data_IF_339558697741
#
_entry.id   IF_339558697741
#
_cell.length_a   1.000
_cell.length_b   1.000
_cell.length_c   1.000
_cell.angle_alpha   90.00
_cell.angle_beta   90.00
_cell.angle_gamma   90.00
#
_symmetry.space_group_name_H-M   'P 1'
#
loop_
_entity.id
_entity.type
_entity.pdbx_description
1 polymer ?
#
# COMPACT_ATOMS: atom_id res chain seq x y z
N UNK A 1 2.60 3.00 29.60
CA UNK A 1 2.40 2.41 28.72
C UNK A 1 3.60 2.04 28.40
N UNK A 2 3.08 0.23 27.99
CA UNK A 2 4.11 -0.21 27.16
C UNK A 2 4.27 -0.80 25.57
N UNK A 3 5.23 0.00 24.89
CA UNK A 3 5.52 -0.25 23.18
C UNK A 3 6.86 -0.57 23.20
N UNK A 4 6.08 -1.52 21.71
CA UNK A 4 7.80 -2.24 21.29
C UNK A 4 8.70 -1.57 20.99
N UNK A 5 8.25 -0.29 20.10
CA UNK A 5 9.41 1.04 19.75
C UNK A 5 9.49 2.30 20.13
N UNK A 6 10.46 2.71 20.17
CA UNK A 6 10.46 4.39 20.34
C UNK A 6 11.05 4.94 19.86
N UNK A 7 11.05 5.94 18.72
CA UNK A 7 11.70 6.91 17.59
C UNK A 7 12.17 8.32 17.77
N UNK A 8 13.20 8.35 18.05
CA UNK A 8 13.50 9.21 18.29
C UNK A 8 14.47 9.80 17.12
N UNK A 9 14.15 11.03 15.98
CA UNK A 9 14.63 11.70 14.76
C UNK A 9 15.20 10.15 13.66
N UNK A 10 14.45 9.31 13.28
CA UNK A 10 14.87 7.93 12.50
C UNK A 10 14.35 8.48 11.44
N UNK A 11 15.14 7.63 10.57
CA UNK A 11 15.46 7.62 9.34
C UNK A 11 13.97 6.66 8.74
N UNK A 12 13.43 6.63 7.46
CA UNK A 12 12.34 5.51 6.77
C UNK A 12 13.19 4.23 7.00
N UNK A 13 14.33 3.72 6.85
CA UNK A 13 15.22 2.89 7.10
C UNK A 13 14.99 2.00 8.03
N UNK A 14 15.30 3.00 9.43
CA UNK A 14 15.33 2.17 10.87
C UNK A 14 13.76 1.65 10.96
N UNK A 15 12.64 2.48 10.70
CA UNK A 15 11.25 2.00 11.30
C UNK A 15 11.03 0.59 10.32
N UNK A 16 11.52 0.88 8.83
CA UNK A 16 11.52 -0.12 8.17
C UNK A 16 11.98 -1.46 8.48
N UNK A 17 13.16 -1.82 9.16
CA UNK A 17 13.91 -2.37 9.57
C UNK A 17 13.23 -2.92 10.80
N UNK A 18 12.38 -2.31 11.69
CA UNK A 18 12.15 -2.90 13.24
C UNK A 18 10.94 -3.17 13.57
N UNK A 19 10.00 -2.08 12.30
CA UNK A 19 8.65 -2.47 12.79
C UNK A 19 7.76 -2.91 11.16
N UNK A 20 8.17 -2.70 10.08
CA UNK A 20 7.60 -2.85 8.83
C UNK A 20 7.99 -4.45 8.26
N UNK A 21 9.52 -4.47 8.73
CA UNK A 21 10.02 -5.86 7.73
C UNK A 21 9.36 -7.12 7.88
N UNK A 22 8.88 -7.54 9.43
CA UNK A 22 8.28 -8.21 9.69
C UNK A 22 6.66 -8.44 9.17
N UNK A 23 5.96 -7.42 9.26
CA UNK A 23 4.93 -7.24 8.38
C UNK A 23 4.69 -7.60 6.86
N UNK A 24 6.10 -6.87 6.37
CA UNK A 24 6.18 -7.15 4.52
C UNK A 24 6.25 -8.50 4.56
N UNK A 25 7.00 -9.25 5.36
CA UNK A 25 7.13 -10.74 5.00
C UNK A 25 5.62 -11.61 5.39
N UNK A 26 5.23 -11.57 5.80
CA UNK A 26 3.78 -11.73 6.78
C UNK A 26 2.62 -11.36 5.18
N UNK A 27 2.69 -9.99 4.74
CA UNK A 27 2.32 -9.57 3.48
C UNK A 27 2.77 -10.72 2.35
N UNK A 28 3.92 -11.18 2.07
CA UNK A 28 4.18 -11.74 1.22
C UNK A 28 3.66 -13.58 1.13
N UNK A 29 3.63 -14.06 2.55
CA UNK A 29 2.96 -15.55 3.06
C UNK A 29 1.46 -15.21 2.97
N UNK A 30 0.55 -14.37 2.38
CA UNK A 30 -0.56 -13.88 2.39
C UNK A 30 -1.26 -13.55 3.38
N UNK A 31 -1.01 -12.66 4.75
CA UNK A 31 -1.60 -12.27 6.12
C UNK A 31 -2.08 -10.76 5.34
N UNK A 32 -2.73 -10.40 5.65
CA UNK A 32 -3.54 -8.89 5.30
C UNK A 32 -2.69 -8.26 6.85
N UNK A 33 -2.30 -7.20 6.20
CA UNK A 33 -1.76 -6.03 7.11
C UNK A 33 -2.08 -4.66 7.00
N UNK A 34 -1.95 -4.28 8.03
CA UNK A 34 -2.71 -2.55 8.33
C UNK A 34 -1.75 -1.73 9.37
N UNK A 35 -1.55 -0.45 8.55
CA UNK A 35 -0.62 0.09 9.27
C UNK A 35 -1.16 1.65 9.75
N UNK A 36 -1.54 2.05 10.61
CA UNK A 36 -2.15 3.18 11.63
C UNK A 36 -1.15 4.14 11.69
N UNK A 37 -1.68 5.62 11.75
CA UNK A 37 -0.72 6.68 12.44
C UNK A 37 -1.64 7.07 12.85
N UNK A 38 -1.82 7.17 14.35
CA UNK A 38 -2.25 7.97 15.23
C UNK A 38 -1.52 9.46 16.41
N UNK A 39 -2.29 10.33 16.26
CA UNK A 39 -1.50 11.22 17.39
C UNK A 39 -2.56 12.41 17.08
N UNK A 40 -2.14 13.56 17.54
CA UNK A 40 -2.97 14.88 18.29
C UNK A 40 -3.02 15.58 16.77
N UNK A 41 -3.69 16.76 16.54
CA UNK A 41 -3.52 17.19 15.08
C UNK A 41 -2.01 18.17 15.06
N UNK A 42 -1.19 18.22 16.14
CA UNK A 42 -0.13 19.15 16.59
C UNK A 42 1.18 17.89 15.81
N UNK A 43 0.71 16.77 15.74
CA UNK A 43 1.79 15.61 15.25
C UNK A 43 1.83 15.67 13.85
N UNK A 44 2.64 15.88 13.40
CA UNK A 44 2.73 15.88 11.82
C UNK A 44 2.77 14.46 10.95
N UNK A 45 1.91 13.86 11.59
CA UNK A 45 1.22 12.23 11.20
C UNK A 45 1.30 11.96 9.49
N UNK A 46 0.83 13.36 8.51
CA UNK A 46 0.73 13.07 7.48
C UNK A 46 2.86 12.90 6.74
N UNK A 47 3.38 14.23 7.58
CA UNK A 47 4.87 13.97 7.35
C UNK A 47 5.32 12.17 7.41
N UNK A 48 5.19 11.95 9.06
CA UNK A 48 5.80 10.68 8.82
C UNK A 48 5.53 9.62 8.05
N UNK A 49 4.12 9.62 7.17
CA UNK A 49 3.62 8.37 6.38
C UNK A 49 3.38 9.00 5.18
N UNK A 50 3.76 10.43 4.84
CA UNK A 50 3.48 10.33 3.23
C UNK A 50 4.41 10.87 2.59
N UNK A 51 5.04 12.10 3.11
CA UNK A 51 6.10 13.08 2.98
C UNK A 51 7.40 12.24 2.96
N UNK A 52 8.32 12.38 2.28
CA UNK A 52 9.85 12.29 1.96
C UNK A 52 10.42 12.29 3.36
N UNK A 53 11.07 11.28 4.10
CA UNK A 53 12.00 11.15 5.41
C UNK A 53 13.12 11.56 4.58
N UNK A 54 14.35 11.77 5.48
CA UNK A 54 15.48 12.55 4.70
C UNK A 54 15.94 11.79 3.73
N UNK A 55 15.74 10.88 3.44
CA UNK A 55 16.00 9.43 2.47
C UNK A 55 14.84 9.35 1.31
N UNK A 56 13.56 8.75 1.86
CA UNK A 56 12.48 8.35 0.92
C UNK A 56 11.49 8.55 1.85
N UNK A 57 10.04 8.30 1.69
CA UNK A 57 8.81 8.38 2.23
C UNK A 57 8.40 6.95 2.51
N UNK A 58 7.93 6.72 3.71
CA UNK A 58 7.61 5.09 4.47
C UNK A 58 7.07 4.31 3.57
N UNK A 59 6.06 4.75 2.39
CA UNK A 59 5.05 3.91 1.34
C UNK A 59 5.70 3.07 0.57
N UNK A 60 6.86 4.23 0.27
CA UNK A 60 7.87 4.15 -1.31
C UNK A 60 8.84 2.61 -0.60
N UNK A 61 9.45 3.62 0.91
CA UNK A 61 10.33 1.91 1.46
C UNK A 61 9.28 0.72 1.54
N UNK A 62 8.20 0.83 2.00
CA UNK A 62 7.14 -0.53 2.00
C UNK A 62 7.32 -1.12 0.84
N UNK A 63 7.00 -0.41 -0.56
CA UNK A 63 6.78 -1.23 -1.81
C UNK A 63 7.68 -1.67 -2.07
N UNK A 64 9.09 -0.37 -2.29
CA UNK A 64 10.54 -1.35 -2.72
C UNK A 64 10.72 -2.53 -1.96
N UNK A 65 10.73 -2.76 -0.17
CA UNK A 65 11.00 -4.13 0.34
C UNK A 65 9.92 -5.14 0.05
N UNK A 66 8.56 -4.70 -0.42
CA UNK A 66 7.54 -5.87 -0.69
C UNK A 66 7.73 -6.44 -2.60
N UNK A 67 8.38 -5.38 -3.47
CA UNK A 67 8.49 -5.75 -4.35
C UNK A 67 9.26 -6.98 -4.45
N UNK A 68 10.73 -6.22 -4.06
CA UNK A 68 11.78 -7.02 -3.58
C UNK A 68 11.65 -8.59 -3.13
N UNK A 69 10.69 -8.57 -2.09
CA UNK A 69 10.90 -9.84 -1.27
C UNK A 69 10.17 -10.48 -2.60
N UNK A 70 8.72 -10.43 -2.91
CA UNK A 70 7.92 -10.81 -3.83
C UNK A 70 8.50 -11.59 -4.88
N UNK A 71 9.51 -10.87 -5.86
CA UNK A 71 10.60 -10.86 -6.69
C UNK A 71 11.45 -11.96 -6.34
N UNK A 72 12.11 -11.87 -5.26
CA UNK A 72 13.15 -12.92 -4.70
C UNK A 72 12.16 -14.37 -4.03
N UNK A 73 10.95 -14.33 -3.78
CA UNK A 73 10.26 -15.78 -3.66
C UNK A 73 9.77 -16.43 -4.97
N UNK A 74 9.18 -15.24 -5.88
CA UNK A 74 8.88 -16.11 -7.11
C UNK A 74 10.43 -16.64 -7.65
N UNK A 75 11.85 -15.78 -7.82
CA UNK A 75 12.44 -16.56 -8.10
C UNK A 75 13.06 -17.82 -7.62
N UNK A 76 13.00 -17.91 -6.60
CA UNK A 76 13.08 -19.25 -5.41
C UNK A 76 11.97 -20.56 -5.87
N UNK A 77 10.77 -20.19 -6.01
CA UNK A 77 9.81 -21.00 -6.42
C UNK A 77 9.98 -21.35 -7.95
N UNK A 78 10.48 -20.52 -9.14
CA UNK A 78 10.78 -21.16 -10.39
C UNK A 78 12.27 -21.93 -10.34
N UNK A 79 12.99 -21.36 -9.85
CA UNK A 79 14.41 -21.95 -9.73
C UNK A 79 14.31 -23.70 -9.18
N UNK A 80 13.59 -23.44 -7.82
CA UNK A 80 13.20 -25.16 -7.28
C UNK A 80 12.95 -25.79 -8.47
N UNK A 81 11.16 -25.46 -9.03
CA UNK A 81 10.48 -26.08 -10.26
C UNK A 81 11.51 -26.63 -11.67
N UNK A 82 12.71 -26.08 -12.18
CA UNK A 82 13.52 -26.34 -12.68
C UNK A 82 14.90 -27.03 -12.37
N UNK A 83 14.82 -27.56 -10.87
CA UNK A 83 15.80 -28.30 -10.13
C UNK A 83 15.25 -29.72 -9.92
N UNK A 84 14.37 -29.88 -10.06
CA UNK A 84 13.70 -31.04 -10.21
C UNK A 84 13.80 -32.05 -11.29
N UNK A 85 14.60 -31.72 -11.55
CA UNK A 85 14.80 -33.10 -12.69
C UNK A 85 15.98 -34.28 -12.35
N UNK A 86 16.17 -34.48 -11.16
CA UNK A 86 16.75 -35.82 -10.99
C UNK A 86 16.24 -36.68 -10.52
N UNK A 87 15.64 -37.74 -10.27
CA UNK A 87 15.08 -38.94 -9.11
C UNK A 87 13.94 -38.97 -9.01
N UNK A 88 13.49 -40.08 -9.21
CA UNK A 88 12.09 -40.91 -9.19
C UNK A 88 11.41 -41.20 -7.93
N UNK A 89 10.28 -40.32 -8.03
CA UNK A 89 8.82 -41.20 -6.71
C UNK A 89 7.75 -40.24 -7.15
N UNK A 90 6.80 -40.99 -7.32
CA UNK A 90 5.19 -40.65 -7.83
C UNK A 90 4.73 -39.75 -6.96
N UNK A 91 4.32 -38.92 -6.30
CA UNK A 91 3.03 -38.29 -6.20
C UNK A 91 2.38 -37.05 -6.91
N UNK A 92 1.16 -37.60 -7.12
CA UNK A 92 0.36 -37.00 -8.20
C UNK A 92 0.26 -35.57 -8.04
N UNK A 93 -0.06 -34.39 -8.89
CA UNK A 93 -0.41 -32.97 -8.64
C UNK A 93 0.57 -31.95 -8.37
N UNK A 94 1.63 -32.19 -9.26
CA UNK A 94 2.42 -30.72 -9.13
C UNK A 94 2.23 -29.76 -10.26
N UNK A 95 1.07 -29.52 -10.66
CA UNK A 95 1.40 -28.14 -11.31
C UNK A 95 1.54 -27.40 -10.97
N UNK A 96 2.84 -26.97 -10.51
CA UNK A 96 3.36 -25.58 -10.34
C UNK A 96 3.54 -24.88 -11.66
N UNK A 97 2.86 -24.61 -12.06
CA UNK A 97 2.46 -23.00 -13.02
C UNK A 97 3.50 -21.93 -12.37
N UNK A 98 4.06 -21.51 -13.14
CA UNK A 98 5.09 -20.13 -12.57
C UNK A 98 4.41 -19.03 -12.18
N UNK A 99 4.75 -18.90 -10.77
CA UNK A 99 4.06 -17.87 -9.96
C UNK A 99 4.39 -16.95 -10.53
N UNK A 100 3.31 -15.55 -10.48
CA UNK A 100 2.99 -14.67 -11.07
C UNK A 100 2.43 -13.80 -10.27
N UNK A 101 2.73 -12.50 -10.03
CA UNK A 101 1.77 -11.69 -9.31
C UNK A 101 2.18 -10.12 -9.72
N UNK A 102 0.64 -9.83 -9.14
CA UNK A 102 0.35 -8.36 -9.75
C UNK A 102 0.07 -7.16 -8.48
N UNK A 103 0.81 -6.32 -8.24
CA UNK A 103 0.93 -5.04 -7.23
C UNK A 103 -0.31 -4.28 -7.93
N UNK A 104 -1.26 -3.72 -7.41
CA UNK A 104 -1.90 -2.75 -7.78
C UNK A 104 -1.66 -2.01 -6.16
N UNK A 105 -2.60 -0.56 -6.58
CA UNK A 105 -2.59 0.54 -5.82
C UNK A 105 -4.37 1.38 -5.67
N UNK A 106 -4.41 1.30 -4.39
CA UNK A 106 -5.91 2.00 -4.30
C UNK A 106 -5.65 2.94 -3.11
N UNK A 107 -5.94 4.32 -3.80
CA UNK A 107 -6.13 5.21 -2.60
C UNK A 107 -7.05 6.39 -2.36
N UNK A 108 -8.10 6.64 -0.97
CA UNK A 108 -8.74 7.09 -0.83
C UNK A 108 -8.67 8.21 0.42
N UNK A 109 -9.56 9.00 0.61
CA UNK A 109 -9.88 10.17 1.40
C UNK A 109 -10.64 9.88 2.30
N UNK A 110 -11.03 9.93 3.05
CA UNK A 110 -12.20 10.54 4.19
C UNK A 110 -12.23 11.56 4.74
N UNK A 111 -13.46 12.66 4.92
CA UNK A 111 -13.63 13.94 5.00
C UNK A 111 -15.05 14.12 5.33
N UNK A 112 -15.21 14.22 6.77
CA UNK A 112 -16.66 14.39 7.07
C UNK A 112 -17.82 13.48 6.27
N UNK A 113 -17.87 12.30 6.67
CA UNK A 113 -18.26 11.20 5.62
C UNK A 113 -18.43 11.12 4.58
N UNK A 114 -17.96 11.88 3.60
CA UNK A 114 -17.09 11.50 2.00
C UNK A 114 -16.34 10.65 2.13
N UNK A 115 -16.25 10.09 0.86
CA UNK A 115 -15.39 9.15 0.58
C UNK A 115 -14.54 9.56 -0.86
N UNK A 116 -13.69 10.13 -1.07
CA UNK A 116 -13.01 10.55 -2.16
C UNK A 116 -12.18 9.57 -3.16
N UNK A 117 -12.45 9.22 -3.55
CA UNK A 117 -11.28 8.64 -4.71
C UNK A 117 -10.11 9.19 -5.18
N UNK A 118 -8.97 9.30 -4.71
CA UNK A 118 -7.71 10.33 -4.89
C UNK A 118 -6.89 9.71 -6.09
N UNK A 119 -7.20 8.52 -6.61
CA UNK A 119 -6.63 8.12 -8.17
C UNK A 119 -7.44 8.17 -9.41
N UNK A 120 -8.78 8.15 -9.40
CA UNK A 120 -9.73 8.60 -10.41
C UNK A 120 -9.14 9.80 -11.43
N UNK A 121 -8.86 10.19 -11.15
CA UNK A 121 -8.00 11.71 -11.97
C UNK A 121 -6.95 10.84 -12.96
N UNK A 122 -6.28 10.31 -12.37
CA UNK A 122 -5.09 9.35 -13.12
C UNK A 122 -5.15 8.60 -13.90
N UNK A 123 -6.13 7.55 -13.58
CA UNK A 123 -6.53 6.29 -13.92
C UNK A 123 -7.41 6.70 -15.60
N UNK A 124 -8.15 7.47 -15.69
CA UNK A 124 -9.03 8.13 -17.04
C UNK A 124 -9.25 9.82 -17.31
N UNK A 125 -8.05 10.00 -18.16
CA UNK A 125 -8.69 10.94 -18.99
C UNK A 125 -10.04 11.63 -19.26
N UNK A 126 -10.89 12.20 -19.14
CA UNK A 126 -12.04 12.24 -19.58
C UNK A 126 -13.22 11.36 -19.43
N UNK A 127 -13.93 11.01 -17.99
CA UNK A 127 -14.88 10.14 -18.07
C UNK A 127 -15.95 11.01 -17.46
N UNK A 128 -16.50 12.09 -17.63
CA UNK A 128 -17.62 12.93 -17.00
C UNK A 128 -18.87 11.68 -16.74
N UNK A 129 -18.71 10.51 -17.11
CA UNK A 129 -19.83 9.76 -17.91
C UNK A 129 -20.28 8.16 -16.45
N UNK A 130 -19.44 8.15 -15.63
CA UNK A 130 -19.48 7.03 -14.42
C UNK A 130 -19.07 7.16 -13.02
N UNK A 131 -18.91 8.30 -12.54
CA UNK A 131 -18.63 8.75 -11.17
C UNK A 131 -19.78 7.40 -9.94
N UNK A 132 -20.02 6.09 -10.19
CA UNK A 132 -19.95 5.22 -9.68
C UNK A 132 -19.72 5.65 -7.74
N UNK A 133 -20.70 5.64 -7.18
CA UNK A 133 -21.05 5.97 -5.34
C UNK A 133 -19.60 5.15 -4.59
N UNK A 134 -19.39 5.92 -4.26
CA UNK A 134 -18.22 5.08 -3.17
C UNK A 134 -19.18 4.25 -2.09
N UNK A 135 -18.85 3.32 -1.94
CA UNK A 135 -19.61 2.51 -0.44
C UNK A 135 -18.88 1.78 0.06
N UNK A 136 -19.10 1.88 1.15
CA UNK A 136 -18.24 0.95 2.67
C UNK A 136 -19.37 -0.82 2.13
N UNK A 137 -18.84 -1.27 1.79
CA UNK A 137 -19.42 -2.50 1.50
C UNK A 137 -19.08 -3.82 2.84
N UNK A 138 -19.21 -4.92 3.61
CA UNK A 138 -18.77 -5.86 3.89
C UNK A 138 -19.08 -7.30 2.97
N UNK A 139 -17.55 -6.99 2.80
CA UNK A 139 -17.63 -8.31 1.81
C UNK A 139 -16.82 -9.79 2.49
N UNK A 140 -17.82 -11.40 2.63
CA UNK A 140 -17.72 -12.18 3.43
C UNK A 140 -16.23 -12.67 3.13
N UNK A 141 -15.73 -12.67 1.86
CA UNK A 141 -14.02 -13.14 1.83
C UNK A 141 -13.57 -12.20 2.27
N UNK A 142 -13.47 -11.13 2.10
CA UNK A 142 -12.38 -9.72 2.21
C UNK A 142 -12.56 -8.81 3.00
N UNK A 143 -13.63 -8.91 4.16
CA UNK A 143 -13.92 -7.68 5.12
C UNK A 143 -14.83 -6.63 4.84
N UNK A 144 -14.12 -6.08 5.30
CA UNK A 144 -14.59 -4.09 5.21
C UNK A 144 -14.08 -3.85 3.89
N UNK A 145 -15.09 -3.26 3.02
CA UNK A 145 -14.35 -2.57 1.41
C UNK A 145 -14.38 -1.61 0.93
N UNK A 146 -14.10 -0.54 0.05
CA UNK A 146 -14.95 0.49 -0.17
C UNK A 146 -14.87 0.33 -2.17
N UNK A 147 -16.16 0.20 -2.07
CA UNK A 147 -16.59 -0.56 -3.46
C UNK A 147 -16.75 0.66 -4.52
N UNK A 148 -16.11 0.11 -5.90
CA UNK A 148 -15.76 1.17 -6.93
C UNK A 148 -14.58 2.28 -6.80
N UNK A 149 -14.09 1.52 -5.74
CA UNK A 149 -12.60 2.57 -5.24
C UNK A 149 -11.82 2.28 -6.46
N UNK A 150 -11.09 3.12 -7.16
CA UNK A 150 -10.18 3.00 -8.40
C UNK A 150 -8.58 2.11 -8.13
N UNK A 151 -8.54 0.96 -8.94
CA UNK A 151 -7.58 0.17 -8.79
C UNK A 151 -6.29 0.55 -9.80
N UNK A 152 -4.84 1.01 -9.42
CA UNK A 152 -3.73 1.50 -10.63
C UNK A 152 -4.18 -0.13 -11.38
N UNK A 153 -3.28 0.44 -12.45
CA UNK A 153 -2.71 -0.75 -13.36
C UNK A 153 -1.90 -1.36 -12.55
N UNK A 154 -1.38 -2.62 -12.97
CA UNK A 154 -0.32 -3.92 -12.39
C UNK A 154 1.15 -2.68 -12.18
N UNK A 155 1.62 -2.82 -10.59
CA UNK A 155 2.88 -1.77 -10.63
C UNK A 155 4.29 -2.52 -11.16
N UNK A 156 5.27 -1.89 -11.53
CA UNK A 156 6.33 -2.85 -11.93
C UNK A 156 7.72 -2.58 -11.53
N UNK A 157 7.45 -0.78 -10.87
CA UNK A 157 8.47 -0.04 -10.75
C UNK A 157 8.20 0.97 -9.07
N UNK A 158 9.21 1.12 -8.64
CA UNK A 158 8.97 1.81 -7.92
C UNK A 158 8.79 3.37 -7.88
N UNK A 159 9.23 3.31 -9.10
CA UNK A 159 9.11 4.81 -9.39
C UNK A 159 7.55 5.33 -10.39
N UNK A 160 6.67 3.86 -10.83
CA UNK A 160 5.63 4.46 -10.72
C UNK A 160 4.74 4.09 -9.61
N UNK A 161 4.75 3.47 -8.39
CA UNK A 161 4.64 3.65 -7.50
C UNK A 161 4.40 4.90 -6.92
N UNK A 162 5.86 5.83 -6.64
CA UNK A 162 5.44 7.41 -6.44
C UNK A 162 5.27 8.17 -7.17
N UNK A 163 5.06 7.70 -8.42
CA UNK A 163 3.60 8.85 -9.34
C UNK A 163 2.65 8.78 -9.01
N UNK A 164 2.40 7.45 -8.54
CA UNK A 164 0.71 7.52 -8.39
C UNK A 164 0.56 7.71 -6.59
N UNK A 165 1.51 7.79 -6.20
CA UNK A 165 1.51 8.23 -5.04
C UNK A 165 1.41 9.67 -4.83
N UNK A 166 2.14 10.46 -5.55
CA UNK A 166 2.14 11.68 -5.29
C UNK A 166 1.03 12.32 -6.04
N UNK A 167 0.56 11.64 -6.96
CA UNK A 167 -0.78 12.26 -7.60
C UNK A 167 -1.97 12.01 -6.77
N UNK A 168 -1.83 11.32 -5.88
CA UNK A 168 -3.11 10.76 -4.68
C UNK A 168 -2.89 12.31 -4.00
N UNK A 169 -1.75 12.40 -3.20
CA UNK A 169 -1.64 13.82 -2.29
C UNK A 169 -1.88 14.75 -2.67
N UNK A 170 -1.71 15.07 -4.11
CA UNK A 170 -1.82 16.48 -5.18
C UNK A 170 -3.17 16.49 -4.80
N UNK A 171 -3.98 15.44 -4.77
CA UNK A 171 -5.43 15.27 -5.24
C UNK A 171 -6.30 15.31 -3.64
N UNK A 172 -5.61 15.46 -2.77
CA UNK A 172 -6.01 15.43 -1.16
C UNK A 172 -6.45 16.84 -0.70
N UNK A 173 -7.66 16.92 0.05
CA UNK A 173 -8.16 18.20 0.45
C UNK A 173 -7.11 18.96 1.33
N UNK A 174 -6.58 20.31 0.79
CA UNK A 174 -5.70 21.07 1.20
C UNK A 174 -6.32 22.63 1.10
N UNK A 175 -7.42 22.47 1.67
CA UNK A 175 -7.98 23.87 1.92
C UNK A 175 -7.86 24.45 3.33
N UNK A 176 -7.09 25.66 3.41
CA UNK A 176 -7.07 26.10 4.67
C UNK A 176 -8.28 26.52 5.03
N UNK A 177 -9.05 26.30 5.79
CA UNK A 177 -9.90 26.49 6.61
C UNK A 177 -9.87 27.53 8.41
N UNK A 178 -10.40 27.49 9.17
CA UNK A 178 -10.56 28.84 9.86
C UNK A 178 -9.43 27.68 11.16
N UNK A 179 -9.50 26.87 11.18
CA UNK A 179 -9.15 26.15 12.11
C UNK A 179 -7.47 25.10 11.33
N UNK A 180 -6.99 25.86 10.26
CA UNK A 180 -5.74 25.00 9.70
C UNK A 180 -6.44 24.31 8.49
N UNK A 181 -5.08 23.35 8.13
CA UNK A 181 -5.61 22.94 6.91
C UNK A 181 -6.27 21.63 6.83
N UNK A 182 -7.34 21.26 6.14
CA UNK A 182 -8.30 20.33 6.21
C UNK A 182 -7.59 18.92 6.47
N UNK A 183 -6.27 18.72 5.25
CA UNK A 183 -5.81 17.67 5.79
C UNK A 183 -5.45 17.35 6.88
N UNK A 184 -4.88 17.83 7.53
CA UNK A 184 -5.15 17.31 9.14
C UNK A 184 -6.27 17.02 10.24
N UNK A 185 -7.38 17.29 9.45
CA UNK A 185 -8.69 16.53 9.67
C UNK A 185 -9.28 15.15 9.09
N UNK A 186 -8.90 15.14 7.96
CA UNK A 186 -9.08 13.98 7.14
C UNK A 186 -7.72 13.33 6.77
N UNK A 187 -8.82 11.64 6.82
CA UNK A 187 -8.14 10.29 7.08
C UNK A 187 -7.82 9.95 5.68
N UNK A 188 -6.75 9.46 5.32
CA UNK A 188 -6.53 8.53 4.05
C UNK A 188 -6.20 7.25 4.04
N UNK A 189 -6.60 6.49 3.09
CA UNK A 189 -6.12 4.57 3.14
C UNK A 189 -5.51 4.77 2.04
N UNK A 190 -4.30 4.07 2.35
CA UNK A 190 -3.49 3.98 1.18
C UNK A 190 -3.65 2.17 1.08
N UNK A 191 -3.88 1.61 -0.30
CA UNK A 191 -4.02 -0.03 -0.12
C UNK A 191 -2.88 -0.66 -1.30
#
# INVERSE_FOLDING_TARGET
MQVDHVYQQTTAGDVMERSLRSLVTACVEGVNVSVLGLGSAKTQKHRVLFLPMPDQSLPVAVFQTLFDTVQSKIATINNTSNSSSVSMAVRKNQVISSATFSLRLSFAELFEETITDLLAMTSNGNREGSRQDLVIEDDPALGTIIKNLTQSAPLTSAGDFRKLLDAGLSARHSVNGLYGNSSEFSSAVLR
#
